data_IF_518261954729
#
_entry.id   IF_518261954729
#
_cell.length_a   1.000
_cell.length_b   1.000
_cell.length_c   1.000
_cell.angle_alpha   90.00
_cell.angle_beta   90.00
_cell.angle_gamma   90.00
#
_symmetry.space_group_name_H-M   'P 1'
#
loop_
_entity.id
_entity.type
_entity.pdbx_description
1 polymer ?
#
# COMPACT_ATOMS: atom_id res chain seq x y z
N UNK A 1 -7.60 -9.53 26.65
CA UNK A 1 -7.86 -9.64 25.17
C UNK A 1 -6.07 -9.07 24.65
N UNK A 2 -5.43 -10.00 24.57
CA UNK A 2 -4.15 -9.35 23.82
C UNK A 2 -4.36 -9.47 22.22
N UNK A 3 -3.92 -8.24 22.32
CA UNK A 3 -4.26 -7.65 20.63
C UNK A 3 -2.93 -8.96 20.08
N UNK A 4 -2.77 -9.50 19.66
CA UNK A 4 -1.08 -10.53 18.52
C UNK A 4 -1.16 -9.48 17.45
N UNK A 5 -0.13 -8.82 17.83
CA UNK A 5 0.29 -8.00 16.64
C UNK A 5 1.08 -9.11 15.20
N UNK A 6 0.87 -8.94 14.19
CA UNK A 6 0.98 -9.98 13.36
C UNK A 6 1.92 -9.34 12.26
N UNK A 7 3.50 -9.30 12.58
CA UNK A 7 4.27 -9.28 11.95
C UNK A 7 5.00 -9.64 10.85
N UNK A 8 4.41 -9.72 9.59
CA UNK A 8 5.00 -10.45 8.23
C UNK A 8 5.70 -8.86 7.46
N UNK A 9 7.08 -9.72 7.23
CA UNK A 9 7.42 -8.84 5.80
C UNK A 9 7.90 -9.17 4.97
N UNK A 10 7.42 -9.02 3.82
CA UNK A 10 7.50 -9.70 2.36
C UNK A 10 7.83 -8.38 1.99
N UNK A 11 8.30 -8.44 0.83
CA UNK A 11 8.95 -7.28 -0.48
C UNK A 11 8.38 -7.97 -1.77
N UNK A 12 7.85 -6.70 -2.25
CA UNK A 12 7.58 -7.28 -3.77
C UNK A 12 8.08 -5.89 -5.06
N UNK A 13 8.43 -6.51 -5.96
CA UNK A 13 9.45 -5.42 -7.02
C UNK A 13 8.73 -5.40 -8.04
N UNK A 14 8.47 -4.43 -8.61
CA UNK A 14 7.64 -3.99 -9.95
C UNK A 14 8.52 -3.33 -10.84
N UNK A 15 8.95 -3.81 -11.93
CA UNK A 15 9.92 -2.84 -13.01
C UNK A 15 8.68 -2.02 -13.64
N UNK A 16 9.35 -0.73 -13.37
CA UNK A 16 8.56 0.83 -14.06
C UNK A 16 9.28 1.71 -14.33
N UNK A 17 9.37 2.61 -15.54
CA UNK A 17 10.05 3.20 -16.07
C UNK A 17 9.80 4.54 -15.41
N UNK A 18 10.89 5.54 -14.45
CA UNK A 18 11.02 6.41 -13.61
C UNK A 18 9.95 7.56 -14.49
N UNK A 19 10.09 7.87 -15.68
CA UNK A 19 8.56 8.79 -16.17
C UNK A 19 7.30 8.30 -16.30
N UNK A 20 7.31 7.34 -16.12
CA UNK A 20 5.67 6.40 -15.51
C UNK A 20 4.93 6.59 -14.34
N UNK A 21 5.79 6.87 -13.07
CA UNK A 21 5.75 6.55 -12.10
C UNK A 21 4.96 8.05 -11.46
N UNK A 22 5.07 8.69 -12.04
CA UNK A 22 3.85 10.05 -11.57
C UNK A 22 2.43 9.94 -12.04
N UNK A 23 2.30 8.67 -13.11
CA UNK A 23 0.79 8.37 -13.54
C UNK A 23 0.49 7.06 -12.82
N UNK A 24 1.22 6.35 -11.93
CA UNK A 24 1.30 5.12 -11.46
C UNK A 24 -0.09 5.01 -10.09
N UNK A 25 -0.49 3.82 -10.37
CA UNK A 25 -1.18 3.59 -8.92
C UNK A 25 -0.67 2.42 -8.38
N UNK A 26 -0.35 2.68 -6.78
CA UNK A 26 -0.35 1.14 -6.63
C UNK A 26 -1.36 0.64 -5.39
N UNK A 27 -2.29 -0.33 -5.29
CA UNK A 27 -3.61 -0.33 -4.72
C UNK A 27 -3.25 -1.52 -4.09
N UNK A 28 -3.35 -1.64 -2.48
CA UNK A 28 -3.03 -2.64 -1.83
C UNK A 28 -4.41 -2.94 -0.88
N UNK A 29 -4.49 -4.40 -1.03
CA UNK A 29 -5.66 -4.86 -0.62
C UNK A 29 -5.41 -5.82 0.72
N UNK A 30 -6.03 -5.73 1.67
CA UNK A 30 -5.64 -7.00 2.93
C UNK A 30 -7.45 -7.66 2.83
N UNK A 31 -7.30 -9.14 2.96
CA UNK A 31 -8.33 -9.46 3.10
C UNK A 31 -8.05 -10.77 3.82
N UNK A 32 -9.09 -10.95 4.87
CA UNK A 32 -8.94 -12.13 5.56
C UNK A 32 -9.54 -13.50 4.99
N UNK A 33 -8.55 -14.48 5.24
CA UNK A 33 -8.24 -15.74 4.04
C UNK A 33 -8.94 -17.06 4.95
N UNK A 34 -10.17 -17.50 4.64
CA UNK A 34 -10.90 -18.18 5.04
C UNK A 34 -10.77 -19.57 3.91
N UNK A 35 -10.45 -20.73 4.86
CA UNK A 35 -10.70 -21.97 4.27
C UNK A 35 -12.10 -22.63 3.38
N UNK A 36 -12.17 -22.48 2.65
CA UNK A 36 -13.50 -23.02 2.04
C UNK A 36 -14.90 -22.17 1.48
N UNK A 37 -14.45 -21.08 1.94
CA UNK A 37 -15.21 -20.04 1.33
C UNK A 37 -14.36 -18.90 0.28
N UNK A 38 -15.24 -17.49 -0.05
CA UNK A 38 -14.62 -16.33 -0.43
C UNK A 38 -13.93 -15.82 0.81
N UNK A 39 -12.72 -15.10 0.08
CA UNK A 39 -12.14 -14.13 0.87
C UNK A 39 -12.88 -12.90 1.58
N UNK A 40 -12.83 -12.48 2.48
CA UNK A 40 -13.44 -11.32 3.40
C UNK A 40 -12.38 -10.25 3.40
N UNK A 41 -13.17 -9.23 2.05
CA UNK A 41 -12.40 -7.84 1.93
C UNK A 41 -12.32 -7.25 3.29
N UNK A 42 -11.15 -6.92 4.15
CA UNK A 42 -10.97 -5.74 5.22
C UNK A 42 -11.11 -4.38 5.14
N UNK A 43 -9.85 -3.96 3.91
CA UNK A 43 -10.15 -2.97 3.27
C UNK A 43 -8.44 -2.87 2.97
N UNK A 44 -8.14 -1.67 2.06
CA UNK A 44 -7.02 -1.11 1.85
C UNK A 44 -6.72 0.34 1.01
N UNK A 45 -5.50 0.60 0.50
CA UNK A 45 -5.09 1.73 0.30
C UNK A 45 -4.49 1.75 -0.73
N UNK A 46 -4.65 2.89 -1.68
CA UNK A 46 -4.01 3.56 -3.16
C UNK A 46 -3.42 4.69 -2.53
N UNK A 47 -1.92 4.73 -2.84
CA UNK A 47 -0.63 4.70 -3.30
C UNK A 47 -0.91 5.58 -4.59
N UNK A 48 -0.72 6.74 -4.96
CA UNK A 48 -0.87 7.42 -6.56
C UNK A 48 -0.64 8.85 -6.22
N UNK A 49 0.13 9.72 -7.23
CA UNK A 49 0.19 11.16 -7.33
C UNK A 49 -1.00 11.91 -7.18
N UNK A 50 -2.28 11.62 -7.55
CA UNK A 50 -3.15 12.02 -6.80
C UNK A 50 -3.85 11.41 -5.89
N UNK A 51 -3.79 10.23 -4.67
CA UNK A 51 -4.23 10.43 -3.40
C UNK A 51 -3.91 11.34 -2.67
N UNK A 52 -5.03 10.90 -1.86
CA UNK A 52 -5.37 12.41 -0.65
C UNK A 52 -4.32 11.90 0.25
N UNK A 53 -3.94 13.25 1.06
CA UNK A 53 -3.19 13.36 2.48
C UNK A 53 -1.96 12.61 2.19
N UNK A 54 -1.69 11.82 3.40
CA UNK A 54 -0.35 11.00 3.66
C UNK A 54 0.04 9.99 2.40
N UNK A 55 -1.09 9.61 2.01
CA UNK A 55 -0.71 8.28 0.63
C UNK A 55 -0.12 8.80 -0.29
N UNK A 56 -0.81 10.29 -0.91
CA UNK A 56 -0.33 11.18 -1.65
C UNK A 56 1.18 11.74 -1.96
N UNK A 57 1.12 12.76 -0.47
CA UNK A 57 2.90 12.83 -0.14
C UNK A 57 3.66 11.32 0.18
N UNK A 58 3.47 10.47 0.95
CA UNK A 58 4.54 9.22 0.34
C UNK A 58 4.79 9.04 -0.84
N UNK A 59 4.07 8.79 -1.54
CA UNK A 59 4.17 8.70 -3.38
C UNK A 59 5.31 9.58 -3.84
N UNK A 60 4.87 10.77 -3.58
CA UNK A 60 5.66 11.50 -4.18
C UNK A 60 7.26 11.68 -3.40
N UNK A 61 7.17 11.30 -2.31
CA UNK A 61 8.11 11.94 -1.14
C UNK A 61 9.17 10.16 -2.01
N UNK A 62 8.52 9.14 -2.43
CA UNK A 62 9.35 7.79 -3.17
C UNK A 62 9.84 8.44 -4.13
N UNK A 63 8.75 9.01 -5.14
CA UNK A 63 9.84 9.36 -6.39
C UNK A 63 10.72 10.63 -6.80
N UNK A 64 10.69 12.06 -5.08
CA UNK A 64 11.55 12.48 -5.55
C UNK A 64 12.67 12.21 -4.99
N UNK A 65 12.87 11.31 -3.75
CA UNK A 65 14.16 10.24 -3.42
C UNK A 65 14.23 9.38 -3.63
N UNK A 66 15.19 8.97 -5.08
CA UNK A 66 15.32 7.74 -5.42
C UNK A 66 16.48 6.74 -4.84
N UNK A 67 16.00 5.64 -4.56
CA UNK A 67 17.08 4.73 -3.55
C UNK A 67 17.04 4.88 -2.29
N UNK A 68 15.96 5.48 -1.76
CA UNK A 68 15.56 5.67 -0.15
C UNK A 68 14.49 4.90 -0.05
N UNK A 69 14.17 3.99 1.07
CA UNK A 69 13.47 3.66 1.76
C UNK A 69 12.83 4.26 2.75
N UNK A 70 11.71 3.92 2.58
CA UNK A 70 10.36 5.01 3.65
C UNK A 70 9.52 3.98 4.04
N UNK A 71 9.41 3.86 5.57
CA UNK A 71 8.41 3.48 6.11
C UNK A 71 7.32 4.19 6.86
N UNK A 72 5.85 4.06 6.46
CA UNK A 72 4.79 4.77 6.90
C UNK A 72 4.08 3.83 7.24
N UNK A 73 2.82 4.47 8.47
CA UNK A 73 1.25 3.62 8.34
C UNK A 73 0.72 4.35 7.71
N UNK A 74 -0.50 3.16 7.25
CA UNK A 74 -1.69 4.04 7.06
C UNK A 74 -3.07 3.16 7.63
N UNK A 75 -4.15 3.97 7.53
CA UNK A 75 -5.59 3.20 7.51
C UNK A 75 -5.62 2.80 6.68
N UNK A 76 -6.20 1.21 6.83
CA UNK A 76 -7.26 0.67 5.34
C UNK A 76 -8.84 1.86 5.52
N UNK A 77 -9.54 1.56 4.21
CA UNK A 77 -10.39 2.12 3.97
C UNK A 77 -11.00 1.02 2.89
N UNK A 78 -12.22 1.32 2.99
CA UNK A 78 -13.07 0.39 2.62
C UNK A 78 -13.24 0.75 0.97
N UNK A 79 -13.38 2.12 0.77
CA UNK A 79 -13.22 2.87 -0.62
C UNK A 79 -11.70 3.02 -0.89
N UNK A 80 -10.92 2.41 -1.32
CA UNK A 80 -9.76 2.66 -1.85
C UNK A 80 -9.66 2.67 -3.11
#
# INVERSE_FOLDING_TARGET
>A
MTRKDYEETKTLTFIVPFKDLPKKTLQIGVYDHDLGKHDDYIGGIVLSASAKDDRGKQWINCIENPGRTFEVWHYLELDS
#
